data_IF_400243955434
#
_entry.id   IF_400243955434
#
_cell.length_a   1.000
_cell.length_b   1.000
_cell.length_c   1.000
_cell.angle_alpha   90.00
_cell.angle_beta   90.00
_cell.angle_gamma   90.00
#
_symmetry.space_group_name_H-M   'P 1'
#
loop_
_entity.id
_entity.type
_entity.pdbx_description
1 polymer ?
#
# COMPACT_ATOMS: atom_id res chain seq x y z
N UNK A 1 16.29 -18.85 9.81
CA UNK A 1 15.56 -19.89 9.33
C UNK A 1 14.75 -19.96 8.47
N UNK A 2 14.74 -20.77 7.25
CA UNK A 2 13.78 -21.05 6.56
C UNK A 2 12.59 -21.45 6.95
N UNK A 3 11.02 -21.05 6.50
CA UNK A 3 9.79 -21.36 7.19
C UNK A 3 8.84 -21.86 5.84
N UNK A 4 8.48 -22.83 6.07
CA UNK A 4 7.35 -23.58 4.77
C UNK A 4 6.08 -22.56 4.51
N UNK A 5 6.02 -22.28 3.47
CA UNK A 5 4.59 -21.41 3.36
C UNK A 5 3.75 -22.35 2.54
N UNK A 6 2.17 -22.75 2.62
CA UNK A 6 1.71 -23.30 1.67
C UNK A 6 0.47 -22.26 1.08
N UNK A 7 1.08 -22.59 -0.56
CA UNK A 7 0.10 -21.61 -1.11
C UNK A 7 -0.69 -22.48 -2.55
N UNK A 8 -1.81 -21.83 -3.05
CA UNK A 8 -2.24 -22.29 -4.59
C UNK A 8 -1.09 -22.59 -5.26
N UNK A 9 -1.10 -23.91 -6.24
CA UNK A 9 -0.77 -23.72 -7.67
C UNK A 9 -0.65 -22.67 -8.89
N UNK A 10 -1.30 -21.70 -8.44
CA UNK A 10 -1.90 -20.59 -9.46
C UNK A 10 -1.32 -19.29 -8.57
N UNK A 11 -1.27 -19.65 -7.43
CA UNK A 11 -0.72 -18.18 -6.76
C UNK A 11 1.08 -18.63 -6.77
N UNK A 12 1.61 -19.98 -7.18
CA UNK A 12 2.99 -20.57 -7.04
C UNK A 12 3.59 -20.19 -9.03
N UNK A 13 2.99 -19.87 -9.90
CA UNK A 13 2.57 -19.55 -11.27
C UNK A 13 2.83 -17.90 -11.47
N UNK A 14 2.15 -17.10 -10.48
CA UNK A 14 1.92 -15.91 -10.58
C UNK A 14 3.28 -15.57 -9.98
N UNK A 15 3.24 -15.80 -8.47
CA UNK A 15 5.16 -15.84 -8.22
C UNK A 15 6.29 -16.19 -9.27
N UNK A 16 6.02 -17.08 -9.78
CA UNK A 16 7.40 -16.63 -11.05
C UNK A 16 7.07 -16.15 -12.05
N UNK A 17 6.32 -15.42 -12.44
CA UNK A 17 5.67 -14.46 -13.70
C UNK A 17 6.61 -12.83 -12.91
N UNK A 18 6.81 -12.98 -11.79
CA UNK A 18 7.62 -11.71 -11.24
C UNK A 18 8.71 -11.42 -11.23
N UNK A 19 9.52 -12.83 -11.56
CA UNK A 19 10.73 -13.15 -11.01
C UNK A 19 11.48 -13.70 -12.70
N UNK A 20 13.04 -13.17 -12.48
CA UNK A 20 13.81 -13.63 -13.60
C UNK A 20 14.40 -14.90 -13.23
N UNK A 21 15.05 -15.86 -14.32
CA UNK A 21 15.65 -17.13 -14.02
C UNK A 21 16.77 -17.22 -12.79
N UNK A 22 17.23 -15.72 -12.64
CA UNK A 22 18.32 -15.86 -11.35
C UNK A 22 17.65 -15.73 -9.81
N UNK A 23 16.55 -14.68 -9.81
CA UNK A 23 15.76 -14.10 -8.92
C UNK A 23 15.36 -15.77 -7.93
N UNK A 24 15.68 -15.42 -6.72
CA UNK A 24 15.19 -16.44 -5.51
C UNK A 24 13.67 -16.42 -5.20
N UNK A 25 12.70 -17.21 -5.12
CA UNK A 25 11.31 -17.04 -4.18
C UNK A 25 11.49 -15.90 -3.15
N UNK A 26 12.51 -16.05 -2.37
CA UNK A 26 12.49 -14.70 -1.27
C UNK A 26 13.28 -13.64 -1.85
N UNK A 27 13.72 -13.85 -2.84
CA UNK A 27 13.67 -11.98 -3.48
C UNK A 27 12.48 -11.38 -4.05
N UNK A 28 12.18 -12.15 -4.48
CA UNK A 28 10.41 -12.15 -5.41
C UNK A 28 9.53 -11.10 -3.87
N UNK A 29 9.81 -12.67 -3.11
CA UNK A 29 8.57 -11.88 -1.81
C UNK A 29 9.15 -10.62 -1.33
N UNK A 30 10.64 -10.45 -0.94
CA UNK A 30 10.84 -8.98 -0.60
C UNK A 30 10.73 -7.93 -1.43
N UNK A 31 10.61 -7.98 -2.26
CA UNK A 31 10.74 -6.88 -3.16
C UNK A 31 8.93 -6.65 -3.61
N UNK A 32 8.00 -7.49 -3.86
CA UNK A 32 6.37 -7.79 -3.40
C UNK A 32 6.51 -6.99 -2.10
N UNK A 33 7.20 -7.48 -1.07
CA UNK A 33 6.42 -6.61 0.42
C UNK A 33 7.09 -5.24 0.07
N UNK A 34 8.40 -5.23 -0.36
CA UNK A 34 8.78 -3.23 -0.32
C UNK A 34 7.68 -2.66 -1.40
N UNK A 35 7.46 -3.10 -2.19
CA UNK A 35 6.54 -2.29 -3.45
C UNK A 35 5.26 -2.19 -2.22
N UNK A 36 4.45 -3.05 -1.64
CA UNK A 36 3.07 -3.04 -0.84
C UNK A 36 3.20 -2.00 -0.12
N UNK A 37 4.21 -2.16 0.68
CA UNK A 37 4.42 -1.18 1.78
C UNK A 37 4.61 0.46 1.48
N UNK A 38 5.34 0.63 0.22
CA UNK A 38 5.58 1.82 -0.63
C UNK A 38 3.87 2.15 -1.36
N UNK A 39 2.79 1.54 -1.46
CA UNK A 39 2.08 1.80 -1.80
C UNK A 39 0.60 2.09 -0.46
N UNK A 40 1.20 1.24 -0.02
CA UNK A 40 0.20 1.25 1.77
C UNK A 40 0.61 2.69 2.31
N UNK A 41 1.75 3.45 1.91
CA UNK A 41 2.36 4.01 2.92
C UNK A 41 1.76 5.36 2.00
N UNK A 42 1.77 5.56 0.54
CA UNK A 42 1.15 6.27 -0.43
C UNK A 42 -0.37 6.30 -0.67
N UNK A 43 -0.98 5.34 -0.22
CA UNK A 43 -2.36 5.62 0.20
C UNK A 43 -2.39 6.27 1.28
N UNK A 44 -1.80 6.16 2.94
CA UNK A 44 -2.03 7.14 3.93
C UNK A 44 -1.76 7.84 3.60
N UNK A 45 -0.49 8.62 3.14
CA UNK A 45 -0.11 9.68 2.77
C UNK A 45 -1.03 10.85 2.00
N UNK A 46 -1.64 10.03 1.33
CA UNK A 46 -1.95 10.72 -0.09
C UNK A 46 -3.83 10.29 0.02
N UNK A 47 -4.26 9.74 0.70
CA UNK A 47 -5.79 9.56 1.23
C UNK A 47 -6.40 11.10 1.31
N UNK A 48 -7.46 11.28 0.47
CA UNK A 48 -8.22 12.51 0.60
C UNK A 48 -9.54 11.86 1.33
N UNK A 49 -9.77 10.76 1.96
CA UNK A 49 -11.23 10.48 2.61
C UNK A 49 -10.11 11.06 3.99
N UNK A 50 -11.80 11.71 4.88
CA UNK A 50 -11.37 12.70 5.29
C UNK A 50 -10.70 14.16 5.29
N UNK A 51 -10.25 14.34 4.14
CA UNK A 51 -9.65 15.84 3.91
C UNK A 51 -11.01 16.75 3.46
N UNK A 52 -10.78 18.02 4.16
CA UNK A 52 -11.72 18.87 3.54
C UNK A 52 -11.38 20.13 3.03
N UNK A 53 -12.11 20.85 1.56
CA UNK A 53 -11.56 21.89 1.17
C UNK A 53 -11.26 23.11 1.80
N UNK A 54 -10.36 23.91 1.90
CA UNK A 54 -10.11 25.48 2.43
C UNK A 54 -11.36 25.97 2.49
N UNK A 55 -12.40 26.15 1.68
CA UNK A 55 -13.49 26.67 1.28
C UNK A 55 -14.39 26.63 2.83
N UNK A 56 -14.45 24.93 2.87
CA UNK A 56 -15.77 24.53 3.88
C UNK A 56 -14.61 24.60 4.76
N UNK A 57 -13.48 24.23 5.13
CA UNK A 57 -12.55 24.61 6.53
C UNK A 57 -12.79 25.70 6.98
N UNK A 58 -13.13 27.17 5.69
CA UNK A 58 -13.13 28.62 6.45
C UNK A 58 -14.85 28.24 6.84
N UNK A 59 -15.69 27.62 6.34
CA UNK A 59 -16.78 27.79 6.51
C UNK A 59 -17.40 27.27 7.80
N UNK A 60 -16.68 26.30 8.01
CA UNK A 60 -16.53 25.50 9.67
C UNK A 60 -16.22 26.34 10.38
N UNK A 61 -14.90 27.32 10.17
CA UNK A 61 -14.36 28.03 11.48
C UNK A 61 -15.16 29.26 11.77
N UNK A 62 -15.89 29.54 10.61
CA UNK A 62 -17.04 31.22 11.07
C UNK A 62 -18.41 30.29 11.61
N UNK A 63 -18.51 29.07 11.11
CA UNK A 63 -19.67 28.68 12.20
C UNK A 63 -19.17 28.37 13.62
N UNK A 64 -17.97 28.11 13.89
CA UNK A 64 -18.00 27.67 15.20
C UNK A 64 -17.84 28.38 15.93
N UNK A 65 -16.92 29.85 15.42
CA UNK A 65 -16.73 30.91 15.79
C UNK A 65 -16.81 31.90 15.19
N UNK A 66 -18.31 32.36 15.24
CA UNK A 66 -18.69 33.69 14.68
C UNK A 66 -17.86 35.03 15.28
N UNK A 67 -16.89 35.95 14.38
CA UNK A 67 -16.59 37.28 14.84
C UNK A 67 -17.27 38.33 14.20
#
# INVERSE_FOLDING_TARGET
MATTIQISSETKDLLNSFGTKEDTYEDILKRMYALAVKEQLRDFLLSSDNCISIKEARDRLNKKWPR
#
